data_IF_331014305955
#
_entry.id   IF_331014305955
#
_cell.length_a   1.000
_cell.length_b   1.000
_cell.length_c   1.000
_cell.angle_alpha   90.00
_cell.angle_beta   90.00
_cell.angle_gamma   90.00
#
_symmetry.space_group_name_H-M   'P 1'
#
loop_
_entity.id
_entity.type
_entity.pdbx_description
1 polymer ?
#
# COMPACT_ATOMS: atom_id res chain seq x y z
N UNK A 1 16.52 -3.08 -12.38
CA UNK A 1 15.39 -3.18 -12.57
C UNK A 1 14.59 -4.11 -12.96
N UNK A 2 13.53 -4.04 -12.10
CA UNK A 2 13.02 -6.06 -11.65
C UNK A 2 11.90 -5.96 -13.06
N UNK A 3 12.21 -5.27 -14.04
CA UNK A 3 11.19 -5.46 -15.20
C UNK A 3 10.97 -6.82 -15.43
N UNK A 4 11.25 -7.31 -15.19
CA UNK A 4 11.42 -8.83 -16.17
C UNK A 4 9.80 -9.08 -15.49
N UNK A 5 9.56 -9.09 -14.72
CA UNK A 5 8.68 -10.04 -13.82
C UNK A 5 6.99 -9.69 -14.45
N UNK A 6 6.63 -10.99 -14.89
CA UNK A 6 5.37 -11.27 -14.31
C UNK A 6 5.26 -10.35 -12.80
N UNK A 7 3.97 -10.45 -12.62
CA UNK A 7 4.03 -10.24 -11.16
C UNK A 7 4.41 -8.60 -10.36
N UNK A 8 5.42 -7.97 -12.03
CA UNK A 8 6.21 -6.57 -10.95
C UNK A 8 4.72 -5.85 -11.04
N UNK A 9 4.92 -4.71 -10.26
CA UNK A 9 4.05 -3.44 -10.19
C UNK A 9 4.15 -2.71 -11.70
N UNK A 10 3.09 -2.61 -12.55
CA UNK A 10 3.63 -1.55 -13.43
C UNK A 10 3.85 -0.06 -12.56
N UNK A 11 4.69 0.75 -13.54
CA UNK A 11 4.43 2.10 -13.33
C UNK A 11 3.44 2.49 -12.90
N UNK A 12 2.36 2.72 -13.75
CA UNK A 12 1.80 3.46 -13.79
C UNK A 12 0.49 2.90 -12.07
N UNK A 13 0.88 1.50 -11.52
CA UNK A 13 0.41 1.15 -10.45
C UNK A 13 1.03 1.46 -9.06
N UNK A 14 1.89 2.40 -9.49
CA UNK A 14 2.83 2.95 -8.27
C UNK A 14 2.43 4.12 -8.18
N UNK A 15 2.36 4.91 -6.57
CA UNK A 15 1.96 6.24 -6.99
C UNK A 15 3.28 6.94 -6.71
N UNK A 16 3.60 7.91 -7.63
CA UNK A 16 4.90 8.33 -8.18
C UNK A 16 5.10 9.80 -7.96
N UNK A 17 3.31 10.07 -8.32
CA UNK A 17 3.37 11.96 -8.75
C UNK A 17 3.73 12.09 -7.30
N UNK A 18 4.55 13.36 -6.95
CA UNK A 18 4.60 14.43 -5.65
C UNK A 18 3.35 14.87 -5.61
N UNK A 19 2.80 15.52 -6.57
CA UNK A 19 1.38 16.14 -6.27
C UNK A 19 0.29 15.23 -5.31
N UNK A 20 0.08 14.10 -5.75
CA UNK A 20 -0.80 12.92 -5.28
C UNK A 20 -0.12 12.51 -4.01
N UNK A 21 0.94 12.39 -3.64
CA UNK A 21 1.15 12.33 -2.40
C UNK A 21 1.20 13.50 -1.20
N UNK A 22 1.35 14.66 -1.83
CA UNK A 22 0.46 15.67 -0.82
C UNK A 22 -0.60 15.82 -0.56
N UNK A 23 -1.26 15.49 -1.51
CA UNK A 23 -2.77 15.39 -1.44
C UNK A 23 -3.45 14.23 -0.59
N UNK A 24 -2.79 12.91 -0.42
CA UNK A 24 -3.11 12.47 0.54
C UNK A 24 -2.41 11.97 1.87
N UNK A 25 -1.64 12.84 1.91
CA UNK A 25 -1.11 13.16 3.43
C UNK A 25 -2.00 14.13 3.93
N UNK A 26 -2.48 15.50 2.94
CA UNK A 26 -2.82 16.45 3.28
C UNK A 26 -4.31 16.82 3.97
N UNK A 27 -4.87 15.19 3.62
CA UNK A 27 -6.44 16.05 3.82
C UNK A 27 -7.03 15.19 3.01
N UNK A 28 -8.40 15.04 3.57
CA UNK A 28 -9.35 13.96 2.66
C UNK A 28 -9.28 12.95 2.21
N UNK A 29 -8.45 12.26 3.26
CA UNK A 29 -7.98 10.54 3.22
C UNK A 29 -9.01 10.04 4.31
N UNK A 30 -8.99 8.68 4.30
CA UNK A 30 -9.47 7.80 4.82
C UNK A 30 -8.37 6.82 5.00
N UNK A 31 -7.98 6.34 6.19
CA UNK A 31 -7.15 5.29 6.81
C UNK A 31 -8.05 4.23 7.51
N UNK A 32 -7.01 3.16 7.78
CA UNK A 32 -7.25 1.82 8.25
C UNK A 32 -6.02 0.96 9.03
N UNK A 33 -6.32 0.87 9.88
CA UNK A 33 -5.18 0.20 10.30
C UNK A 33 -5.21 -1.05 10.94
N UNK A 34 -4.57 -1.70 11.15
CA UNK A 34 -4.45 -3.42 11.16
C UNK A 34 -2.33 -3.37 11.41
N UNK A 35 -2.11 -3.30 12.71
CA UNK A 35 -0.94 -3.37 13.21
C UNK A 35 0.02 -4.62 12.31
N UNK A 36 1.25 -3.88 12.12
CA UNK A 36 1.45 -2.89 12.26
C UNK A 36 1.49 -2.25 11.03
N UNK A 37 0.64 -2.27 10.00
CA UNK A 37 0.46 -2.04 9.21
C UNK A 37 -0.80 -0.27 8.87
N UNK A 38 -0.84 0.30 8.37
CA UNK A 38 -1.24 1.10 8.46
C UNK A 38 -1.63 1.98 6.92
N UNK A 39 -2.77 1.84 6.04
CA UNK A 39 -3.21 2.11 5.07
C UNK A 39 -3.98 3.74 5.17
N UNK A 40 -3.23 4.39 4.23
CA UNK A 40 -3.88 5.70 4.11
C UNK A 40 -4.35 5.64 2.70
N UNK A 41 -5.76 6.18 2.17
CA UNK A 41 -6.05 6.21 0.86
C UNK A 41 -7.11 7.22 0.61
N UNK A 42 -7.30 7.46 -0.68
CA UNK A 42 -7.74 8.02 -1.13
C UNK A 42 -8.26 8.03 -2.61
N UNK A 43 -9.93 8.81 -3.04
CA UNK A 43 -10.02 8.33 -4.21
C UNK A 43 -8.84 9.39 -5.17
N UNK A 44 -8.79 9.01 -6.69
CA UNK A 44 -7.72 9.18 -7.57
C UNK A 44 -9.00 9.46 -8.53
N UNK A 45 -8.73 10.48 -9.77
CA UNK A 45 -8.98 11.02 -10.75
C UNK A 45 -8.74 10.09 -11.66
N UNK A 46 -7.18 9.46 -11.60
CA UNK A 46 -6.80 8.58 -12.39
C UNK A 46 -7.68 7.25 -12.33
N UNK A 47 -7.87 6.42 -13.29
CA UNK A 47 -8.13 4.89 -13.56
C UNK A 47 -7.24 3.94 -12.43
N UNK A 48 -7.50 2.71 -11.86
CA UNK A 48 -6.96 1.88 -11.56
C UNK A 48 -5.96 2.32 -10.01
N UNK A 49 -5.76 1.31 -9.50
CA UNK A 49 -5.16 1.52 -7.95
C UNK A 49 -3.84 1.91 -8.44
N UNK A 50 -3.20 3.12 -7.43
CA UNK A 50 -1.62 3.38 -7.54
C UNK A 50 -1.46 3.02 -6.19
N UNK A 51 -0.49 2.51 -5.66
CA UNK A 51 0.44 2.47 -4.20
C UNK A 51 1.43 3.23 -3.79
N UNK A 52 2.05 3.34 -2.95
CA UNK A 52 3.24 3.50 -2.03
C UNK A 52 3.15 2.63 -1.16
N UNK A 53 4.70 2.50 -0.92
CA UNK A 53 5.07 1.66 0.14
C UNK A 53 6.21 2.42 1.18
N UNK A 54 6.01 2.82 2.64
CA UNK A 54 6.88 3.34 3.49
C UNK A 54 6.92 2.97 4.86
N UNK A 55 8.83 2.69 4.88
CA UNK A 55 9.20 2.55 6.19
C UNK A 55 10.13 3.37 6.74
N UNK A 56 9.58 4.09 8.08
CA UNK A 56 10.33 5.06 8.46
C UNK A 56 11.92 4.74 9.27
N UNK A 57 12.61 5.59 8.86
CA UNK A 57 14.02 5.58 9.50
C UNK A 57 14.06 5.10 11.40
N UNK A 58 12.70 6.34 11.42
CA UNK A 58 12.60 5.83 12.81
C UNK A 58 12.82 4.39 13.29
N UNK A 59 12.04 3.65 12.58
CA UNK A 59 12.33 2.33 13.12
C UNK A 59 13.42 1.55 12.77
N UNK A 60 13.78 1.54 11.68
CA UNK A 60 14.63 1.05 10.93
C UNK A 60 15.43 1.76 10.59
N UNK A 61 17.01 1.90 11.15
CA UNK A 61 18.08 3.41 10.47
C UNK A 61 18.19 1.99 9.01
N UNK A 62 18.43 1.06 8.58
CA UNK A 62 19.46 0.43 7.77
C UNK A 62 18.47 0.15 6.72
N UNK A 63 18.92 0.60 5.42
CA UNK A 63 18.24 0.74 4.16
C UNK A 63 17.76 -0.81 4.26
N UNK A 64 18.94 -1.69 4.15
CA UNK A 64 18.54 -3.10 3.92
C UNK A 64 17.32 -3.65 4.84
N UNK A 65 16.98 -3.40 5.71
CA UNK A 65 15.74 -3.79 6.49
C UNK A 65 14.65 -2.92 6.30
N UNK A 66 14.68 -1.57 5.76
CA UNK A 66 13.72 -0.76 5.54
C UNK A 66 13.15 -1.48 4.11
N UNK A 67 14.49 -1.69 3.13
CA UNK A 67 13.79 -2.42 1.68
C UNK A 67 12.90 -3.53 1.79
N UNK A 68 13.86 -4.20 2.67
CA UNK A 68 13.36 -5.89 2.75
C UNK A 68 11.65 -5.57 3.22
N UNK A 69 10.93 -4.98 4.11
CA UNK A 69 9.74 -4.97 4.76
C UNK A 69 9.00 -4.07 3.48
N UNK A 70 9.58 -3.21 2.56
CA UNK A 70 8.78 -2.41 1.54
C UNK A 70 8.82 -3.72 0.52
N UNK A 71 9.36 -4.68 0.24
CA UNK A 71 8.99 -5.73 -0.84
C UNK A 71 7.84 -6.59 -0.30
N UNK A 72 8.07 -6.99 1.13
CA UNK A 72 7.10 -7.34 1.67
C UNK A 72 5.86 -7.07 1.35
N UNK A 73 5.54 -5.74 1.56
CA UNK A 73 4.23 -4.89 1.61
C UNK A 73 4.16 -4.99 -0.06
N UNK A 74 4.92 -4.42 -0.78
CA UNK A 74 4.66 -4.56 -2.72
C UNK A 74 3.89 -6.13 -3.19
N UNK A 75 4.78 -7.28 -2.40
CA UNK A 75 4.39 -8.66 -2.72
C UNK A 75 3.05 -8.85 -2.34
N UNK A 76 2.80 -8.53 -0.69
CA UNK A 76 1.84 -8.90 -0.01
C UNK A 76 0.25 -8.11 -1.19
N UNK A 77 0.46 -6.99 -1.61
CA UNK A 77 -0.59 -6.44 -2.22
C UNK A 77 -0.37 -7.12 -3.48
N UNK A 78 0.76 -7.60 -4.31
CA UNK A 78 0.26 -7.53 -5.78
C UNK A 78 0.01 -9.31 -5.68
N UNK A 79 0.01 -9.79 -4.92
CA UNK A 79 -0.40 -11.29 -4.95
C UNK A 79 -2.12 -10.95 -4.36
N UNK A 80 -2.42 -10.18 -3.87
CA UNK A 80 -3.33 -9.95 -3.74
C UNK A 80 -4.89 -8.77 -4.32
N UNK A 81 -3.81 -7.98 -4.86
CA UNK A 81 -4.84 -7.03 -5.46
C UNK A 81 -6.35 -6.94 -6.08
N UNK A 82 -6.52 -8.67 -6.23
CA UNK A 82 -7.74 -9.13 -6.78
C UNK A 82 -8.91 -8.45 -5.73
N UNK A 83 -8.56 -8.52 -4.33
CA UNK A 83 -8.92 -8.25 -3.45
C UNK A 83 -9.79 -7.21 -3.43
N UNK A 84 -9.15 -6.18 -4.27
CA UNK A 84 -10.19 -4.81 -4.28
C UNK A 84 -10.96 -4.69 -5.25
N UNK A 85 -10.61 -5.49 -6.66
CA UNK A 85 -11.77 -5.65 -7.81
C UNK A 85 -13.08 -6.06 -7.18
N UNK A 86 -13.81 -5.74 -8.11
CA UNK A 86 -13.97 -4.38 -8.65
C UNK A 86 -14.51 -3.32 -7.76
N UNK A 87 -13.29 -2.45 -8.45
CA UNK A 87 -13.79 -0.84 -8.12
C UNK A 87 -14.24 0.47 -9.08
N UNK A 88 -14.78 0.57 -8.62
CA UNK A 88 -15.04 2.05 -9.59
C UNK A 88 -14.07 3.42 -9.09
N UNK A 89 -13.60 3.37 -10.61
CA UNK A 89 -12.99 4.90 -10.33
C UNK A 89 -11.16 4.20 -10.21
N UNK A 90 -10.51 5.91 -9.36
CA UNK A 90 -9.22 5.10 -9.28
C UNK A 90 -9.10 5.78 -7.44
N UNK A 91 -7.93 4.82 -7.70
CA UNK A 91 -7.76 5.01 -5.98
C UNK A 91 -6.22 4.67 -5.78
N UNK A 92 -5.80 5.98 -4.60
CA UNK A 92 -4.15 5.46 -4.29
C UNK A 92 -4.25 5.28 -2.78
N UNK A 93 -3.41 4.43 -2.36
CA UNK A 93 -3.26 3.90 -1.24
C UNK A 93 -1.80 4.24 -0.63
N UNK A 94 -1.33 4.47 0.35
CA UNK A 94 0.06 4.55 1.03
C UNK A 94 -0.17 3.67 2.41
N UNK A 95 0.75 2.14 2.13
CA UNK A 95 1.22 1.55 3.13
C UNK A 95 1.71 1.74 3.80
N UNK A 96 2.24 2.21 5.57
CA UNK A 96 2.89 2.63 6.49
C UNK A 96 3.25 1.47 7.20
N UNK A 97 4.33 1.24 7.90
CA UNK A 97 4.83 0.31 8.40
C UNK A 97 5.10 0.96 9.81
N UNK A 98 4.58 0.57 10.50
CA UNK A 98 4.57 1.54 11.80
C UNK A 98 5.41 0.97 13.56
N UNK A 99 5.98 -0.35 12.68
CA UNK A 99 7.17 -0.73 14.34
C UNK A 99 8.08 -0.91 13.97
N UNK A 100 8.82 -1.37 15.32
CA UNK A 100 10.27 -1.54 14.74
C UNK A 100 10.27 -2.96 14.44
N UNK A 101 9.47 -3.68 14.73
CA UNK A 101 9.23 -5.12 14.65
C UNK A 101 8.86 -5.37 13.08
N UNK A 102 9.98 -6.88 12.80
CA UNK A 102 9.82 -7.77 11.73
C UNK A 102 8.68 -8.44 11.62
N UNK A 103 8.00 -8.53 10.69
CA UNK A 103 7.69 -9.87 10.80
C UNK A 103 7.63 -10.91 9.54
N UNK A 104 7.37 -12.43 10.01
CA UNK A 104 7.34 -13.24 8.54
C UNK A 104 6.58 -12.86 7.85
N UNK A 105 6.64 -12.96 6.28
CA UNK A 105 6.04 -12.95 4.98
C UNK A 105 4.48 -13.20 5.46
N UNK A 106 4.19 -14.56 5.71
CA UNK A 106 2.67 -14.88 5.98
C UNK A 106 2.20 -13.58 6.86
N UNK A 107 2.47 -13.24 7.81
CA UNK A 107 1.80 -12.37 8.68
C UNK A 107 1.52 -11.29 7.78
N UNK A 108 2.73 -11.03 7.23
CA UNK A 108 2.69 -9.77 6.38
C UNK A 108 1.39 -9.70 5.15
N UNK A 109 1.55 -10.93 4.68
CA UNK A 109 0.37 -11.25 3.51
C UNK A 109 -1.29 -11.33 4.45
N UNK A 110 -0.87 -12.19 5.40
CA UNK A 110 -2.61 -11.92 6.30
C UNK A 110 -3.19 -10.32 6.68
N UNK A 111 -2.30 -9.29 7.11
CA UNK A 111 -2.51 -8.44 7.54
C UNK A 111 -2.80 -7.23 6.43
N UNK A 112 -2.04 -7.79 5.46
CA UNK A 112 -2.21 -6.57 4.00
C UNK A 112 -3.96 -7.52 3.61
N UNK A 113 -4.20 -8.54 3.66
CA UNK A 113 -5.62 -9.09 2.82
C UNK A 113 -6.47 -8.87 4.21
N UNK A 114 -6.59 -8.38 4.96
CA UNK A 114 -7.64 -7.65 5.81
C UNK A 114 -7.93 -6.19 5.79
N UNK A 115 -6.48 -5.63 5.64
CA UNK A 115 -6.61 -4.23 5.37
C UNK A 115 -7.02 -3.96 3.99
N UNK A 116 -6.97 -4.90 2.83
CA UNK A 116 -7.54 -4.30 1.47
C UNK A 116 -9.04 -4.81 1.69
N UNK A 117 -9.56 -5.81 2.27
CA UNK A 117 -10.85 -5.83 2.76
C UNK A 117 -11.43 -4.78 3.10
N UNK A 118 -10.68 -3.90 4.48
CA UNK A 118 -11.50 -2.66 4.96
C UNK A 118 -11.78 -2.01 4.18
N UNK A 119 -10.46 -1.87 3.44
CA UNK A 119 -10.43 -0.60 2.13
C UNK A 119 -11.17 -0.58 1.19
N UNK A 120 -11.74 -1.85 0.39
CA UNK A 120 -12.96 -2.34 -0.43
C UNK A 120 -14.57 -2.09 0.50
N UNK A 121 -14.36 -2.12 1.22
CA UNK A 121 -16.01 -2.05 2.41
C UNK A 121 -16.11 -0.15 2.50
N UNK A 122 -14.97 0.27 2.84
CA UNK A 122 -15.23 1.77 2.95
C UNK A 122 -15.14 1.83 1.61
N UNK A 123 -14.60 1.61 0.30
CA UNK A 123 -14.61 2.39 -0.63
C UNK A 123 -16.15 2.20 -1.03
N UNK A 124 -16.74 1.18 -0.92
CA UNK A 124 -18.08 0.72 -1.37
C UNK A 124 -18.82 1.75 -0.67
N UNK A 125 -19.00 1.62 0.29
CA UNK A 125 -19.93 2.62 1.26
C UNK A 125 -19.95 4.10 1.27
N UNK A 126 -18.91 4.62 0.61
CA UNK A 126 -18.94 5.95 0.49
C UNK A 126 -19.69 6.19 -1.15
#
# INVERSE_FOLDING_TARGET
>A
MDSTGFHTLSKDERLCSRKALEELFGGGHQSVWTYPIRAVFMPSDQPGVRILVSVSKRYFKRAVKRNRIKRQLREAYRLQKDVLQPLDGGLDIAFLWTSADMLPTEKVFQKMRNILQRVRELKVES
#
